data_IF_650779016597
#
_entry.id   IF_650779016597
#
_cell.length_a   1.000
_cell.length_b   1.000
_cell.length_c   1.000
_cell.angle_alpha   90.00
_cell.angle_beta   90.00
_cell.angle_gamma   90.00
#
_symmetry.space_group_name_H-M   'P 1'
#
loop_
_entity.id
_entity.type
_entity.pdbx_description
1 polymer ?
#
# COMPACT_ATOMS: atom_id res chain seq x y z
N UNK A 1 18.89 -38.91 10.00
CA UNK A 1 17.24 -38.36 9.39
C UNK A 1 17.03 -37.06 10.74
N UNK A 2 17.43 -35.52 10.25
CA UNK A 2 17.49 -35.21 10.94
C UNK A 2 16.38 -33.73 10.60
N UNK A 3 15.14 -34.34 11.62
CA UNK A 3 13.82 -33.12 11.48
C UNK A 3 14.32 -31.75 12.27
N UNK A 4 14.53 -31.04 11.12
CA UNK A 4 14.71 -29.34 10.92
C UNK A 4 13.39 -29.16 11.33
N UNK A 5 12.95 -29.11 12.86
CA UNK A 5 11.57 -28.13 12.94
C UNK A 5 12.06 -26.57 13.26
N UNK A 6 11.53 -25.93 12.10
CA UNK A 6 12.33 -24.75 11.97
C UNK A 6 11.28 -24.26 12.61
N UNK A 7 10.87 -24.05 13.90
CA UNK A 7 10.31 -23.21 14.89
C UNK A 7 10.79 -21.61 14.21
N UNK A 8 10.92 -20.95 13.41
CA UNK A 8 10.61 -19.47 12.71
C UNK A 8 10.41 -18.65 13.91
N UNK A 9 11.68 -18.23 15.06
CA UNK A 9 11.32 -17.65 15.99
C UNK A 9 11.08 -16.06 15.07
N UNK A 10 9.41 -15.73 15.88
CA UNK A 10 9.39 -14.51 15.47
C UNK A 10 10.41 -13.34 15.68
N UNK A 11 10.50 -12.26 14.88
CA UNK A 11 11.47 -11.44 15.42
C UNK A 11 10.88 -10.27 16.22
N UNK A 12 11.68 -10.01 17.30
CA UNK A 12 11.14 -9.01 17.94
C UNK A 12 10.22 -7.79 17.54
N UNK A 13 10.64 -7.47 16.78
CA UNK A 13 9.69 -6.70 15.54
C UNK A 13 8.55 -7.18 15.30
N UNK A 14 8.52 -8.24 14.85
CA UNK A 14 6.62 -8.90 14.35
C UNK A 14 6.27 -8.88 15.61
N UNK A 15 6.89 -9.23 17.23
CA UNK A 15 6.00 -9.56 18.10
C UNK A 15 5.04 -8.48 18.50
N UNK A 16 5.86 -7.03 19.03
CA UNK A 16 5.76 -6.13 19.30
C UNK A 16 4.58 -5.00 17.99
N UNK A 17 5.08 -5.32 16.80
CA UNK A 17 3.89 -4.94 15.67
C UNK A 17 2.57 -5.66 16.23
N UNK A 18 2.32 -6.35 16.36
CA UNK A 18 1.41 -7.65 16.40
C UNK A 18 0.61 -7.31 18.08
N UNK A 19 1.26 -7.14 18.89
CA UNK A 19 0.95 -6.53 20.07
C UNK A 19 0.19 -5.37 19.80
N UNK A 20 0.85 -4.44 19.52
CA UNK A 20 0.10 -2.94 18.99
C UNK A 20 -1.21 -2.71 18.06
N UNK A 21 -1.18 -3.80 17.38
CA UNK A 21 -2.22 -3.74 16.32
C UNK A 21 -3.20 -4.59 17.14
N UNK A 22 -3.11 -5.72 17.57
CA UNK A 22 -4.07 -6.44 18.11
C UNK A 22 -4.60 -5.19 19.78
N UNK A 23 -4.04 -4.54 20.22
CA UNK A 23 -4.93 -3.69 21.20
C UNK A 23 -5.40 -2.17 20.09
N UNK A 24 -5.00 -2.07 19.11
CA UNK A 24 -5.73 -1.41 18.32
C UNK A 24 -7.35 -2.19 17.84
N UNK A 25 -7.04 -2.93 17.56
CA UNK A 25 -8.59 -4.04 17.01
C UNK A 25 -9.34 -4.52 17.90
N UNK A 26 -8.58 -4.28 19.32
CA UNK A 26 -10.15 -4.71 20.45
C UNK A 26 -10.29 -3.12 20.80
N UNK A 27 -9.76 -1.95 20.57
CA UNK A 27 -10.67 -0.80 21.22
C UNK A 27 -11.34 -0.08 19.86
N UNK A 28 -10.99 -0.95 18.65
CA UNK A 28 -12.01 0.06 17.33
C UNK A 28 -13.24 -0.81 16.94
N UNK A 29 -14.29 -0.34 16.72
CA UNK A 29 -14.91 -1.28 16.26
C UNK A 29 -14.55 -1.29 14.37
N UNK A 30 -15.48 -2.45 14.48
CA UNK A 30 -15.29 -3.05 12.47
C UNK A 30 -14.98 -1.73 11.74
N UNK A 31 -16.16 -0.76 11.54
CA UNK A 31 -16.06 0.76 11.03
C UNK A 31 -14.71 1.35 10.94
N UNK A 32 -14.08 1.44 12.32
CA UNK A 32 -12.95 2.20 12.61
C UNK A 32 -12.11 1.35 12.09
N UNK A 33 -11.65 0.07 12.33
CA UNK A 33 -10.91 -0.41 11.75
C UNK A 33 -10.42 -0.44 10.34
N UNK A 34 -11.78 -0.26 9.42
CA UNK A 34 -11.51 -0.15 8.06
C UNK A 34 -10.70 1.08 7.68
N UNK A 35 -10.45 2.01 8.48
CA UNK A 35 -9.99 3.46 8.33
C UNK A 35 -8.04 3.00 8.29
N UNK A 36 -7.97 1.75 8.63
CA UNK A 36 -6.52 1.44 9.23
C UNK A 36 -5.98 0.18 8.33
N UNK A 37 -7.20 -0.56 8.02
CA UNK A 37 -6.95 -2.14 7.33
C UNK A 37 -5.61 -2.66 7.91
N UNK A 38 -6.02 -3.67 8.80
CA UNK A 38 -5.08 -3.98 9.71
C UNK A 38 -4.76 -5.39 9.30
N UNK A 39 -5.32 -6.16 8.65
CA UNK A 39 -5.08 -6.86 7.61
C UNK A 39 -3.72 -6.64 6.79
N UNK A 40 -4.13 -5.56 5.59
CA UNK A 40 -2.83 -4.93 4.58
C UNK A 40 -1.82 -3.93 5.90
N UNK A 41 -1.84 -3.79 6.79
CA UNK A 41 -0.41 -3.26 7.81
C UNK A 41 0.38 -4.78 8.06
N UNK A 42 -0.90 -5.78 8.29
CA UNK A 42 0.33 -6.83 8.83
C UNK A 42 0.81 -7.80 7.65
N UNK A 43 0.33 -7.76 6.52
CA UNK A 43 0.85 -8.25 4.89
C UNK A 43 2.52 -6.89 5.09
N UNK A 44 2.47 -5.39 5.17
CA UNK A 44 3.21 -5.06 4.47
C UNK A 44 4.82 -5.41 5.77
N UNK A 45 3.82 -5.25 7.46
CA UNK A 45 5.12 -5.79 8.46
C UNK A 45 5.51 -7.26 8.06
N UNK A 46 5.22 -8.72 7.78
CA UNK A 46 5.45 -9.09 7.50
C UNK A 46 6.77 -9.55 6.39
N UNK A 47 5.86 -8.46 5.31
CA UNK A 47 6.98 -8.69 3.92
C UNK A 47 8.53 -7.90 4.72
N UNK A 48 8.34 -6.69 5.04
CA UNK A 48 9.43 -5.87 5.66
C UNK A 48 10.29 -6.98 6.29
N UNK A 49 9.58 -7.23 7.04
CA UNK A 49 10.35 -8.03 7.74
C UNK A 49 11.13 -9.29 7.45
N UNK A 50 10.95 -9.73 6.39
CA UNK A 50 11.57 -10.70 5.29
C UNK A 50 12.30 -10.05 4.61
N UNK A 51 13.07 -9.11 4.82
CA UNK A 51 13.94 -8.39 3.26
C UNK A 51 15.10 -7.93 3.98
N UNK A 52 16.10 -8.06 3.57
CA UNK A 52 17.39 -7.90 3.45
C UNK A 52 17.94 -6.74 2.49
N UNK A 53 19.08 -5.85 3.70
CA UNK A 53 19.44 -6.34 4.76
C UNK A 53 18.81 -5.48 5.84
N UNK A 54 18.93 -6.35 7.14
CA UNK A 54 18.35 -5.93 8.05
C UNK A 54 18.27 -4.30 8.52
N UNK A 55 19.84 -3.80 8.36
CA UNK A 55 20.18 -2.50 8.49
C UNK A 55 19.69 -1.43 7.80
N UNK A 56 18.88 -1.70 6.11
CA UNK A 56 18.14 -0.53 5.63
C UNK A 56 16.69 -1.03 6.06
N UNK A 57 16.01 -1.77 6.56
CA UNK A 57 14.49 -2.30 7.07
C UNK A 57 13.87 -1.27 8.47
N UNK A 58 15.20 -0.93 9.01
CA UNK A 58 15.24 -0.66 10.60
C UNK A 58 14.77 0.45 10.57
N UNK A 59 14.77 1.61 9.28
CA UNK A 59 13.95 2.35 9.61
C UNK A 59 12.53 2.03 9.18
N UNK A 60 12.19 1.64 8.26
CA UNK A 60 10.65 1.49 7.54
C UNK A 60 10.05 0.59 8.89
N UNK A 61 11.01 -0.43 9.77
CA UNK A 61 10.33 -1.11 10.98
C UNK A 61 9.54 -0.07 12.06
N UNK A 62 10.98 1.02 12.17
CA UNK A 62 10.53 2.17 13.28
C UNK A 62 9.63 2.77 12.81
N UNK A 63 9.72 3.31 11.59
CA UNK A 63 7.81 3.57 11.08
C UNK A 63 6.43 3.26 11.44
N UNK A 64 6.59 2.06 10.86
CA UNK A 64 4.96 1.23 11.41
C UNK A 64 5.03 0.95 12.53
N UNK A 65 6.01 0.99 13.49
CA UNK A 65 5.60 0.96 14.78
C UNK A 65 5.36 2.39 15.49
N UNK A 66 5.93 3.50 15.14
CA UNK A 66 5.66 4.68 15.25
C UNK A 66 4.13 5.18 15.05
N UNK A 67 3.72 4.42 13.68
CA UNK A 67 2.38 4.51 13.07
C UNK A 67 1.15 4.01 14.12
N UNK A 68 1.47 2.65 14.55
CA UNK A 68 0.59 1.81 15.46
C UNK A 68 0.83 3.16 16.69
N UNK A 69 1.48 3.48 17.21
CA UNK A 69 1.79 4.17 18.66
C UNK A 69 0.82 5.23 18.67
N UNK A 70 1.02 5.94 17.27
CA UNK A 70 0.30 7.24 16.95
C UNK A 70 -1.13 6.99 17.39
N UNK A 71 -1.66 6.01 16.46
CA UNK A 71 -3.09 5.34 15.95
C UNK A 71 -3.52 5.64 17.60
N UNK A 72 -2.90 4.65 18.45
CA UNK A 72 -3.07 4.36 19.99
C UNK A 72 -3.30 5.57 20.53
N UNK A 73 -2.53 6.71 20.74
CA UNK A 73 -2.44 7.47 21.32
C UNK A 73 -4.08 8.86 20.73
N UNK A 74 -4.63 8.54 19.49
CA UNK A 74 -5.62 9.35 18.87
C UNK A 74 -6.82 8.54 19.74
N UNK A 75 -6.57 7.05 20.09
CA UNK A 75 -7.81 6.39 20.23
C UNK A 75 -7.83 6.83 22.09
N UNK A 76 -6.56 6.82 22.64
CA UNK A 76 -6.87 7.38 23.94
C UNK A 76 -6.91 8.75 24.57
N UNK A 77 -6.88 9.44 23.66
CA UNK A 77 -7.32 10.88 23.73
C UNK A 77 -8.49 11.33 23.48
N UNK A 78 -9.16 10.37 22.65
CA UNK A 78 -10.85 10.18 21.64
C UNK A 78 -11.24 11.23 20.54
N UNK A 79 -9.59 11.28 19.87
CA UNK A 79 -9.70 11.95 18.42
C UNK A 79 -9.43 11.40 17.22
N UNK A 80 -9.57 9.71 17.40
CA UNK A 80 -9.49 8.85 16.41
C UNK A 80 -10.70 9.24 15.52
N UNK A 81 -10.38 9.93 14.17
CA UNK A 81 -11.20 10.05 12.75
C UNK A 81 -9.95 9.49 11.58
N UNK A 82 -11.01 9.77 10.64
CA UNK A 82 -10.62 10.35 8.90
C UNK A 82 -9.11 10.97 8.81
N UNK A 83 -9.16 12.25 9.86
CA UNK A 83 -8.61 12.96 9.37
C UNK A 83 -7.61 12.73 10.03
N UNK A 84 -7.53 13.24 11.36
CA UNK A 84 -6.50 12.36 12.14
C UNK A 84 -5.40 11.11 11.53
N UNK A 85 -6.29 10.27 11.22
CA UNK A 85 -5.58 9.18 10.77
C UNK A 85 -4.91 8.76 9.34
N UNK A 86 -5.56 9.81 8.91
CA UNK A 86 -4.61 10.07 7.24
C UNK A 86 -3.25 10.99 8.11
N UNK A 87 -3.50 12.32 8.39
CA UNK A 87 -2.42 12.94 9.17
C UNK A 87 -1.36 11.87 9.34
N UNK A 88 -1.62 10.97 10.15
CA UNK A 88 -0.86 9.79 10.56
C UNK A 88 -0.45 9.19 9.77
N UNK A 89 -0.64 8.47 8.67
CA UNK A 89 -0.36 7.70 7.49
C UNK A 89 0.63 8.42 6.70
N UNK A 90 0.47 10.32 6.71
CA UNK A 90 1.36 10.89 5.35
C UNK A 90 2.67 11.25 6.13
N UNK A 91 2.57 11.31 7.66
CA UNK A 91 4.09 11.70 8.35
C UNK A 91 4.77 10.24 8.65
N UNK A 92 3.92 8.71 8.83
CA UNK A 92 5.03 7.90 9.20
C UNK A 92 4.77 6.87 8.45
N UNK A 93 3.91 6.32 7.22
CA UNK A 93 3.62 5.30 6.82
C UNK A 93 4.16 5.58 5.36
N UNK A 94 3.71 6.82 4.75
CA UNK A 94 4.12 7.00 3.24
C UNK A 94 5.58 7.07 3.42
N UNK A 95 6.50 7.09 3.73
CA UNK A 95 7.77 6.72 3.76
C UNK A 95 7.99 5.34 3.12
N UNK A 96 7.07 3.97 4.05
CA UNK A 96 7.35 2.80 3.93
C UNK A 96 6.48 2.21 2.97
N UNK A 97 5.46 2.87 2.34
CA UNK A 97 4.67 2.69 1.08
C UNK A 97 5.35 3.11 -0.23
N UNK A 98 5.98 4.58 -0.33
CA UNK A 98 6.68 4.88 -1.24
C UNK A 98 7.83 3.86 -1.27
N UNK A 99 8.68 3.14 -0.30
CA UNK A 99 9.85 2.30 -0.73
C UNK A 99 9.13 0.98 -0.94
N UNK A 100 8.17 0.53 -0.89
CA UNK A 100 7.39 -0.72 -1.49
C UNK A 100 6.80 -0.54 -2.52
N UNK A 101 6.40 0.35 -2.93
CA UNK A 101 6.30 0.83 -4.69
C UNK A 101 7.40 1.00 -5.55
N UNK A 102 8.27 2.10 -5.18
CA UNK A 102 9.66 2.37 -5.78
C UNK A 102 10.19 0.78 -6.04
N UNK A 103 10.80 0.21 -5.08
CA UNK A 103 11.60 -1.20 -5.08
C UNK A 103 11.19 -2.42 -5.41
N UNK A 104 9.73 -2.20 -4.57
CA UNK A 104 9.21 -4.13 -4.46
C UNK A 104 7.93 -3.75 -5.46
N UNK A 105 7.36 -2.82 -6.17
CA UNK A 105 6.15 -2.96 -7.16
C UNK A 105 4.85 -3.32 -6.09
N UNK A 106 4.69 -2.68 -4.88
CA UNK A 106 3.41 -2.94 -4.39
C UNK A 106 2.74 -1.58 -5.03
N UNK A 107 1.23 -1.40 -4.77
CA UNK A 107 0.15 -0.73 -5.55
C UNK A 107 -0.36 -0.87 -4.42
N UNK A 108 -1.29 1.00 -4.45
CA UNK A 108 -2.08 0.98 -3.67
C UNK A 108 -3.57 1.28 -4.18
N UNK A 109 -4.41 0.77 -4.39
CA UNK A 109 -5.90 0.53 -4.33
C UNK A 109 -5.91 0.38 -5.82
N UNK A 110 -6.59 0.73 -6.64
CA UNK A 110 -6.32 0.96 -8.37
C UNK A 110 -5.35 1.95 -8.98
N UNK A 111 -4.49 2.25 -8.16
CA UNK A 111 -3.82 3.70 -8.86
C UNK A 111 -3.23 2.95 -10.13
N UNK A 112 -2.52 1.78 -10.44
CA UNK A 112 -2.39 1.03 -11.98
C UNK A 112 -3.09 1.47 -12.90
N UNK A 113 -4.32 1.05 -12.38
CA UNK A 113 -5.48 1.38 -13.51
C UNK A 113 -5.58 2.98 -14.33
N UNK A 114 -5.80 3.55 -12.94
CA UNK A 114 -6.01 5.06 -12.67
C UNK A 114 -4.70 5.98 -13.75
N UNK A 115 -3.35 5.48 -13.39
CA UNK A 115 -2.09 5.87 -13.67
C UNK A 115 -2.18 6.26 -15.05
N UNK A 116 -2.51 4.50 -15.38
CA UNK A 116 -2.50 4.37 -17.08
C UNK A 116 -3.54 5.01 -17.68
N UNK A 117 -4.84 4.91 -17.32
CA UNK A 117 -6.17 5.41 -18.25
C UNK A 117 -5.32 7.14 -18.37
N UNK A 118 -5.39 7.30 -17.27
CA UNK A 118 -4.51 8.78 -17.03
C UNK A 118 -3.94 9.16 -18.38
N UNK A 119 -2.37 8.49 -18.41
CA UNK A 119 -1.64 8.65 -19.20
C UNK A 119 -2.14 8.38 -20.46
N UNK A 120 -2.76 7.72 -21.19
CA UNK A 120 -3.87 6.99 -22.50
C UNK A 120 -4.38 8.11 -22.65
N UNK A 121 -5.16 9.02 -21.56
CA UNK A 121 -6.23 9.64 -22.09
C UNK A 121 -5.12 11.42 -22.68
N UNK A 122 -4.35 11.35 -21.62
CA UNK A 122 -3.40 12.27 -21.64
C UNK A 122 -2.89 12.24 -23.01
N UNK A 123 -2.61 11.58 -23.67
CA UNK A 123 -1.48 11.05 -25.05
C UNK A 123 -2.58 10.73 -26.25
N UNK A 124 -4.04 10.87 -26.08
CA UNK A 124 -4.80 11.20 -26.99
C UNK A 124 -5.12 12.43 -27.19
N UNK A 125 -5.15 13.49 -26.49
CA UNK A 125 -5.40 14.94 -26.15
C UNK A 125 -4.36 15.54 -27.15
N UNK A 126 -3.14 14.97 -26.73
CA UNK A 126 -1.92 15.72 -27.26
C UNK A 126 -1.84 15.00 -28.72
N UNK A 127 -2.23 13.88 -29.20
CA UNK A 127 -2.30 13.73 -30.56
C UNK A 127 -3.47 14.36 -31.46
N UNK A 128 -4.60 14.58 -30.56
CA UNK A 128 -5.61 15.45 -31.23
C UNK A 128 -5.55 16.82 -31.53
N UNK A 129 -4.72 17.04 -30.69
CA UNK A 129 -4.26 18.78 -31.06
C UNK A 129 -2.75 19.11 -31.64
N UNK A 130 -2.19 18.21 -32.27
CA UNK A 130 -1.30 18.04 -33.38
C UNK A 130 -2.10 17.76 -34.57
N UNK A 131 -2.57 17.96 -34.88
CA UNK A 131 -4.13 17.37 -35.91
C UNK A 131 -3.29 15.92 -36.74
N UNK A 132 -2.99 15.38 -35.99
CA UNK A 132 -2.66 14.06 -35.95
C UNK A 132 -4.18 13.29 -36.25
N UNK A 133 -4.95 13.71 -35.14
CA UNK A 133 -6.23 12.98 -35.40
C UNK A 133 -7.56 12.79 -35.98
N UNK A 134 -7.26 13.03 -37.39
CA UNK A 134 -8.11 12.95 -38.24
C UNK A 134 -8.93 11.43 -37.90
N UNK A 135 -7.93 10.66 -38.23
CA UNK A 135 -8.12 9.41 -37.48
C UNK A 135 -8.97 8.56 -36.43
N UNK A 136 -8.40 9.49 -35.51
CA UNK A 136 -9.06 9.25 -34.13
C UNK A 136 -10.19 10.24 -33.52
N UNK A 137 -10.71 10.77 -34.26
CA UNK A 137 -12.17 11.84 -34.43
C UNK A 137 -13.26 10.23 -33.50
N UNK A 138 -13.27 9.38 -33.25
CA UNK A 138 -14.25 8.19 -32.83
C UNK A 138 -13.91 7.33 -31.60
N UNK A 139 -12.15 7.07 -31.75
CA UNK A 139 -12.31 6.20 -30.72
C UNK A 139 -10.70 6.54 -29.92
N UNK A 140 -10.83 6.93 -28.91
CA UNK A 140 -9.40 7.19 -27.86
C UNK A 140 -8.58 5.35 -27.95
N UNK A 141 -8.22 5.34 -28.93
CA UNK A 141 -7.37 3.88 -28.86
C UNK A 141 -6.11 3.95 -27.54
N UNK A 142 -5.50 4.91 -27.90
CA UNK A 142 -4.16 4.57 -26.85
C UNK A 142 -4.92 4.45 -26.01
N UNK A 143 -5.80 5.21 -24.99
CA UNK A 143 -6.65 5.51 -23.39
C UNK A 143 -7.16 3.92 -23.22
N UNK A 144 -7.88 3.71 -24.39
CA UNK A 144 -8.18 2.03 -24.33
C UNK A 144 -6.97 0.90 -24.48
N UNK A 145 -5.94 0.96 -25.05
CA UNK A 145 -4.55 0.39 -25.09
C UNK A 145 -4.31 0.36 -23.59
N UNK A 146 -3.83 1.85 -22.89
CA UNK A 146 -3.56 1.87 -21.83
C UNK A 146 -4.10 1.33 -20.76
N UNK A 147 -5.62 1.52 -20.71
CA UNK A 147 -6.37 1.21 -19.95
C UNK A 147 -6.44 -0.73 -19.36
N UNK A 148 -6.57 -1.21 -20.89
CA UNK A 148 -6.46 -2.45 -20.98
C UNK A 148 -5.22 -2.83 -20.27
N UNK A 149 -3.88 -2.41 -19.98
CA UNK A 149 -2.51 -2.62 -19.69
C UNK A 149 -2.84 -2.51 -18.06
N UNK A 150 -3.25 -1.09 -17.73
CA UNK A 150 -3.70 -1.04 -16.24
C UNK A 150 -4.33 -2.11 -16.09
N UNK A 151 -5.21 -2.45 -16.16
CA UNK A 151 -6.46 -3.94 -16.02
C UNK A 151 -5.70 -4.86 -15.93
N UNK A 152 -4.55 -5.36 -16.58
CA UNK A 152 -3.93 -6.64 -16.77
C UNK A 152 -2.90 -6.26 -15.82
N UNK A 153 -1.80 -5.30 -15.48
CA UNK A 153 -0.74 -5.11 -14.50
C UNK A 153 -1.60 -5.66 -13.62
N UNK A 154 -2.95 -4.50 -12.69
CA UNK A 154 -3.43 -4.44 -11.67
C UNK A 154 -3.82 -5.99 -10.94
N UNK A 155 -4.52 -6.61 -11.40
CA UNK A 155 -4.33 -8.12 -11.94
C UNK A 155 -3.70 -8.85 -11.12
N UNK A 156 -2.36 -8.93 -12.07
CA UNK A 156 -1.33 -9.16 -11.82
C UNK A 156 -0.62 -8.88 -10.89
N UNK A 157 -0.48 -7.76 -10.00
CA UNK A 157 -0.19 -7.26 -9.13
C UNK A 157 -1.71 -7.57 -7.62
N UNK A 158 -2.80 -8.14 -8.03
CA UNK A 158 -3.69 -8.48 -7.18
C UNK A 158 -3.13 -10.41 -6.79
N UNK A 159 -2.73 -11.03 -8.02
CA UNK A 159 -2.21 -12.56 -7.83
C UNK A 159 -0.55 -12.31 -6.98
N UNK A 160 0.11 -11.87 -7.35
CA UNK A 160 0.95 -11.82 -6.53
C UNK A 160 1.02 -10.92 -4.94
N UNK A 161 -0.30 -10.36 -4.25
CA UNK A 161 -0.97 -10.07 -3.50
C UNK A 161 -0.16 -8.95 -2.68
N UNK A 162 0.27 -7.86 -4.26
CA UNK A 162 1.18 -6.88 -3.98
C UNK A 162 0.00 -5.38 -4.19
N UNK A 163 -1.38 -5.40 -3.30
CA UNK A 163 -1.83 -3.93 -3.92
C UNK A 163 -2.13 -3.80 -2.31
N UNK A 164 -2.14 -2.87 -2.00
CA UNK A 164 -2.70 -2.30 -0.54
C UNK A 164 -4.06 -1.94 -0.45
N UNK A 165 -4.97 -1.83 0.62
CA UNK A 165 -6.11 -0.88 0.28
C UNK A 165 -5.75 -0.19 1.63
N UNK A 166 -4.84 0.86 1.92
CA UNK A 166 -4.27 1.45 2.84
C UNK A 166 -4.90 2.72 2.69
#
# INVERSE_FOLDING_TARGET
MINLDSSETKSEFSIQFNQLLNEIEQQLSDEECELINPSDLRRVANYIDGLKPLSKMRVHKKNLITYLERIIRLIDSNEFNKTNTLLSTVGTLTPVLNYLDGFHKFSIGNMEVHSSAFLGFMADVILSVIGVAKLYHYIPIIFLISLFNGIRRQRKLEAEGKILNL
#
